data_IF_667622322240
#
_entry.id   IF_667622322240
#
_cell.length_a   1.000
_cell.length_b   1.000
_cell.length_c   1.000
_cell.angle_alpha   90.00
_cell.angle_beta   90.00
_cell.angle_gamma   90.00
#
_symmetry.space_group_name_H-M   'P 1'
#
loop_
_entity.id
_entity.type
_entity.pdbx_description
1 polymer ?
#
# COMPACT_ATOMS: atom_id res chain seq x y z
N UNK A 1 23.43 -40.48 24.59
CA UNK A 1 22.06 -39.88 24.60
C UNK A 1 21.79 -38.50 24.39
N UNK A 2 22.67 -37.94 25.48
CA UNK A 2 22.40 -36.60 25.74
C UNK A 2 23.09 -35.69 24.64
N UNK A 3 24.04 -35.85 23.96
CA UNK A 3 24.70 -34.99 22.85
C UNK A 3 24.10 -35.09 21.56
N UNK A 4 23.35 -36.31 21.64
CA UNK A 4 22.21 -36.78 20.14
C UNK A 4 21.23 -35.85 20.42
N UNK A 5 20.79 -35.62 21.75
CA UNK A 5 19.27 -34.99 21.76
C UNK A 5 19.81 -33.38 21.37
N UNK A 6 20.97 -32.62 22.28
CA UNK A 6 21.79 -31.97 21.87
C UNK A 6 21.91 -30.61 20.15
N UNK A 7 22.24 -32.11 19.77
CA UNK A 7 22.47 -31.71 18.06
C UNK A 7 21.29 -31.91 17.15
N UNK A 8 20.01 -32.51 17.74
CA UNK A 8 18.95 -32.66 17.28
C UNK A 8 18.09 -31.47 16.98
N UNK A 9 18.34 -31.21 19.01
CA UNK A 9 17.60 -29.89 18.75
C UNK A 9 18.28 -28.36 18.48
N UNK A 10 19.55 -28.09 18.11
CA UNK A 10 20.23 -27.35 17.51
C UNK A 10 19.74 -27.50 15.75
N UNK A 11 19.89 -28.32 14.97
CA UNK A 11 19.46 -28.43 13.45
C UNK A 11 18.46 -28.47 13.19
N UNK A 12 17.47 -28.70 14.18
CA UNK A 12 16.07 -28.47 14.32
C UNK A 12 15.62 -26.74 14.60
N UNK A 13 16.28 -26.16 15.48
CA UNK A 13 16.31 -24.53 15.62
C UNK A 13 16.87 -24.05 14.47
N UNK A 14 17.88 -24.44 13.80
CA UNK A 14 18.55 -24.13 12.05
C UNK A 14 17.74 -24.02 11.25
N UNK A 15 17.11 -25.11 11.02
CA UNK A 15 16.40 -25.56 10.05
C UNK A 15 14.96 -24.75 9.57
N UNK A 16 14.47 -24.36 10.79
CA UNK A 16 13.55 -23.72 11.05
C UNK A 16 13.99 -22.27 11.03
N UNK A 17 14.88 -21.28 10.90
CA UNK A 17 14.82 -20.24 11.05
C UNK A 17 15.68 -20.07 9.17
N UNK A 18 16.27 -21.33 9.14
CA UNK A 18 16.67 -21.06 7.46
C UNK A 18 15.68 -21.38 6.69
N UNK A 19 14.53 -21.89 6.96
CA UNK A 19 13.21 -22.26 6.14
C UNK A 19 12.45 -21.21 5.51
N UNK A 20 12.84 -20.03 6.04
CA UNK A 20 11.97 -18.73 5.40
C UNK A 20 13.18 -18.16 3.93
N UNK A 21 14.32 -18.81 4.43
CA UNK A 21 15.43 -18.25 2.97
C UNK A 21 15.24 -18.89 2.03
N UNK A 22 14.56 -20.32 1.85
CA UNK A 22 14.12 -21.30 1.00
C UNK A 22 13.32 -21.22 1.17
N UNK A 23 11.95 -20.99 1.46
CA UNK A 23 10.85 -20.79 0.99
C UNK A 23 10.30 -19.38 0.19
N UNK A 24 10.78 -20.18 -1.33
CA UNK A 24 10.20 -19.00 -2.36
C UNK A 24 9.00 -18.43 -2.70
N UNK A 25 8.67 -18.68 -1.24
CA UNK A 25 7.48 -17.50 -1.30
C UNK A 25 7.60 -16.33 -0.68
N UNK A 26 8.41 -15.62 -1.31
CA UNK A 26 8.55 -14.02 -1.50
C UNK A 26 7.18 -13.88 -2.30
N UNK A 27 6.31 -13.65 -1.31
CA UNK A 27 5.16 -12.44 -1.37
C UNK A 27 5.73 -11.21 -1.26
N UNK A 28 5.45 -10.53 -2.73
CA UNK A 28 5.95 -9.87 -3.13
C UNK A 28 5.68 -8.57 -2.30
N UNK A 29 6.87 -8.03 -1.83
CA UNK A 29 7.06 -7.19 -0.28
C UNK A 29 6.47 -6.01 -1.08
N UNK A 30 5.43 -5.46 -0.92
CA UNK A 30 4.58 -4.00 -1.40
C UNK A 30 3.87 -3.96 -2.16
N UNK A 31 3.19 -4.52 -2.59
CA UNK A 31 1.43 -4.62 -3.10
C UNK A 31 0.63 -5.09 -2.57
N UNK A 32 0.35 -4.49 -1.22
CA UNK A 32 -0.84 -4.35 -0.82
C UNK A 32 -2.30 -4.22 -1.92
N UNK A 33 -2.81 -5.05 -1.87
CA UNK A 33 -4.35 -4.75 -2.61
C UNK A 33 -4.71 -3.29 -2.78
N UNK A 34 -4.80 -2.91 -3.89
CA UNK A 34 -5.12 -0.97 -3.91
C UNK A 34 -5.92 -1.16 -2.83
N UNK A 35 -7.27 -1.70 -2.82
CA UNK A 35 -8.17 -1.38 -1.80
C UNK A 35 -8.20 -1.79 -0.52
N UNK A 36 -6.86 -2.50 0.31
CA UNK A 36 -6.71 -2.95 1.50
C UNK A 36 -6.31 -1.64 1.69
N UNK A 37 -5.20 -1.11 1.00
CA UNK A 37 -4.04 -0.46 1.39
C UNK A 37 -5.17 0.94 1.61
N UNK A 38 -6.41 1.21 0.47
CA UNK A 38 -6.69 2.79 1.07
C UNK A 38 -8.02 2.56 2.46
N UNK A 39 -8.18 1.08 2.87
CA UNK A 39 -8.93 1.02 3.99
C UNK A 39 -7.83 1.19 5.19
N UNK A 40 -7.11 1.01 5.00
CA UNK A 40 -5.75 1.18 5.73
C UNK A 40 -5.01 2.55 6.08
N UNK A 41 -5.25 3.52 5.25
CA UNK A 41 -5.13 4.68 5.15
C UNK A 41 -6.04 5.47 6.17
N UNK A 42 -7.19 5.27 5.76
CA UNK A 42 -8.41 5.68 6.56
C UNK A 42 -8.52 6.19 7.20
N UNK A 43 -8.51 4.22 8.07
CA UNK A 43 -8.05 3.75 9.66
C UNK A 43 -6.97 4.72 10.22
N UNK A 44 -5.72 4.76 9.57
CA UNK A 44 -4.96 5.87 10.17
C UNK A 44 -5.30 7.04 10.43
N UNK A 45 -5.94 7.86 9.21
CA UNK A 45 -6.16 9.16 8.99
C UNK A 45 -7.44 9.42 10.54
N UNK A 46 -7.71 8.51 10.85
CA UNK A 46 -9.70 8.19 11.66
C UNK A 46 -8.39 8.64 13.10
N UNK A 47 -7.67 7.10 13.34
CA UNK A 47 -6.64 7.18 14.62
C UNK A 47 -5.87 8.83 14.78
N UNK A 48 -5.26 9.46 13.39
CA UNK A 48 -4.85 10.65 14.27
C UNK A 48 -5.68 11.46 14.61
N UNK A 49 -6.86 11.91 14.24
CA UNK A 49 -7.46 12.85 14.09
C UNK A 49 -7.83 12.60 15.46
N UNK A 50 -8.31 11.49 16.52
CA UNK A 50 -8.75 11.24 17.47
C UNK A 50 -7.98 11.48 18.60
N UNK A 51 -6.49 11.48 18.15
CA UNK A 51 -5.20 11.64 18.91
C UNK A 51 -4.91 12.86 19.22
N UNK A 52 -5.62 13.88 17.53
CA UNK A 52 -5.52 15.39 17.61
C UNK A 52 -6.28 15.97 18.78
N UNK A 53 -7.55 15.76 18.71
CA UNK A 53 -8.52 15.50 19.73
C UNK A 53 -8.08 15.39 21.04
N UNK A 54 -7.62 14.28 21.61
CA UNK A 54 -7.60 14.11 23.02
C UNK A 54 -6.24 15.06 23.36
N UNK A 55 -5.22 15.40 22.29
CA UNK A 55 -4.11 16.50 22.98
C UNK A 55 -4.49 17.61 23.39
N UNK A 56 -5.32 18.06 22.50
CA UNK A 56 -6.04 19.31 22.81
C UNK A 56 -7.37 19.79 23.76
N UNK A 57 -7.90 18.63 23.78
CA UNK A 57 -8.52 18.26 25.40
C UNK A 57 -7.77 18.57 26.31
N UNK A 58 -6.14 17.68 26.24
CA UNK A 58 -5.27 17.90 27.44
C UNK A 58 -4.98 19.04 27.30
N UNK A 59 -4.25 19.63 26.49
CA UNK A 59 -3.97 21.19 26.42
C UNK A 59 -4.29 22.28 26.74
N UNK A 60 -5.97 22.31 26.60
CA UNK A 60 -7.13 22.92 27.05
C UNK A 60 -7.08 22.74 28.61
N UNK A 61 -7.36 21.52 28.81
CA UNK A 61 -7.29 20.94 30.32
C UNK A 61 -5.88 21.33 31.90
N UNK A 62 -4.79 21.73 30.87
CA UNK A 62 -4.23 22.10 31.51
C UNK A 62 -4.06 23.65 31.44
N UNK A 63 -4.85 24.73 30.78
CA UNK A 63 -4.17 25.92 30.75
C UNK A 63 -3.60 26.34 29.47
N UNK A 64 -3.27 25.59 28.76
CA UNK A 64 -2.26 26.07 27.59
C UNK A 64 -2.68 27.07 26.13
N UNK A 65 -3.77 26.46 26.90
CA UNK A 65 -4.43 27.45 24.97
C UNK A 65 -6.02 28.09 25.59
N UNK A 66 -6.43 28.94 25.00
CA UNK A 66 -7.36 29.75 25.59
C UNK A 66 -8.68 28.98 25.05
N UNK A 67 -10.02 29.21 25.33
CA UNK A 67 -11.67 28.56 24.67
C UNK A 67 -11.24 28.84 23.84
N UNK A 68 -11.74 29.89 22.91
CA UNK A 68 -11.85 30.05 22.12
C UNK A 68 -11.16 29.71 20.77
N UNK A 69 -9.90 29.78 20.87
CA UNK A 69 -9.20 28.95 19.84
C UNK A 69 -9.29 27.32 19.86
N UNK A 70 -9.32 26.89 21.19
CA UNK A 70 -9.76 25.36 21.74
C UNK A 70 -11.11 25.03 21.25
N UNK A 71 -12.12 25.70 20.63
CA UNK A 71 -13.25 25.70 20.25
C UNK A 71 -13.36 25.45 19.07
N UNK A 72 -12.50 26.55 18.03
CA UNK A 72 -12.44 26.79 16.79
C UNK A 72 -11.70 25.05 16.34
N UNK A 73 -10.62 25.09 17.02
CA UNK A 73 -9.18 23.78 16.69
C UNK A 73 -10.34 22.71 16.84
N UNK A 74 -11.31 22.34 17.91
CA UNK A 74 -11.60 21.17 18.04
C UNK A 74 -12.96 20.99 17.33
N UNK A 75 -13.86 21.96 16.73
CA UNK A 75 -14.83 22.29 15.50
C UNK A 75 -14.35 21.88 14.20
N UNK A 76 -13.04 22.18 13.95
CA UNK A 76 -12.24 21.86 12.85
C UNK A 76 -11.76 20.48 12.27
N UNK A 77 -11.10 19.62 13.57
CA UNK A 77 -10.71 18.63 13.80
C UNK A 77 -11.97 17.82 13.77
N UNK A 78 -13.22 17.68 14.26
CA UNK A 78 -14.54 16.86 14.37
C UNK A 78 -15.09 17.17 13.00
N UNK A 79 -14.66 18.37 12.26
CA UNK A 79 -15.61 18.34 10.96
C UNK A 79 -14.68 17.56 9.86
N UNK A 80 -13.42 17.62 10.16
CA UNK A 80 -12.15 16.69 9.49
C UNK A 80 -12.71 15.16 9.70
N UNK A 81 -12.56 14.32 11.10
CA UNK A 81 -13.37 12.55 11.53
C UNK A 81 -14.37 13.18 11.03
N UNK A 82 -15.10 13.53 10.97
CA UNK A 82 -16.53 13.11 10.39
C UNK A 82 -16.51 13.16 8.92
N UNK A 83 -15.92 13.69 8.02
CA UNK A 83 -15.57 13.30 6.59
C UNK A 83 -15.07 12.27 6.43
N UNK A 84 -13.73 11.83 7.23
CA UNK A 84 -13.15 10.44 7.13
C UNK A 84 -14.19 9.37 7.41
N UNK A 85 -14.93 9.31 8.66
CA UNK A 85 -15.82 8.07 8.75
C UNK A 85 -16.91 8.32 7.44
N UNK A 86 -17.01 9.30 6.74
CA UNK A 86 -18.47 9.23 5.59
C UNK A 86 -17.85 8.45 4.68
N UNK A 87 -16.68 8.54 4.41
CA UNK A 87 -15.39 7.75 3.26
C UNK A 87 -15.52 6.50 3.61
N UNK A 88 -15.36 6.18 5.00
CA UNK A 88 -15.01 4.82 5.47
C UNK A 88 -16.51 4.05 5.18
N UNK A 89 -17.47 4.53 5.69
CA UNK A 89 -19.03 4.25 5.50
C UNK A 89 -19.47 3.93 4.39
N UNK A 90 -18.81 4.43 3.53
CA UNK A 90 -18.78 4.55 1.86
C UNK A 90 -18.50 3.23 1.35
N UNK A 91 -17.05 2.97 1.63
CA UNK A 91 -15.99 1.79 1.18
C UNK A 91 -16.76 0.52 1.55
N UNK A 92 -17.17 0.97 2.90
CA UNK A 92 -17.91 -0.65 3.88
C UNK A 92 -19.07 -1.04 3.10
N UNK A 93 -19.88 0.16 2.87
CA UNK A 93 -21.23 -0.28 1.87
C UNK A 93 -20.94 -0.49 0.57
N UNK A 94 -20.16 -0.43 -0.05
CA UNK A 94 -19.78 -0.49 -1.56
C UNK A 94 -18.90 -2.09 -1.55
N UNK A 95 -18.17 -2.53 -0.20
CA UNK A 95 -17.81 -3.68 0.05
C UNK A 95 -19.22 -4.70 0.42
N UNK A 96 -20.47 -4.10 0.92
CA UNK A 96 -20.95 -5.34 1.43
C UNK A 96 -22.21 -5.61 -0.04
N UNK A 97 -22.10 -4.59 -1.42
CA UNK A 97 -22.66 -4.33 -1.95
C UNK A 97 -22.90 -5.48 -3.47
N UNK A 98 -21.66 -5.54 -3.89
CA UNK A 98 -20.76 -6.46 -4.87
C UNK A 98 -19.37 -6.87 -4.87
N UNK A 99 -19.05 -7.59 -3.84
CA UNK A 99 -17.62 -7.58 -3.49
C UNK A 99 -17.14 -9.02 -3.86
N UNK A 100 -18.03 -9.79 -4.74
CA UNK A 100 -17.69 -10.83 -5.88
C UNK A 100 -17.80 -10.79 -6.81
N UNK A 101 -16.66 -10.09 -7.24
CA UNK A 101 -16.56 -10.25 -8.97
C UNK A 101 -16.15 -11.58 -8.92
N UNK A 102 -16.74 -12.62 -9.96
CA UNK A 102 -16.82 -13.92 -10.09
C UNK A 102 -15.18 -14.23 -10.85
N UNK A 103 -14.15 -15.25 -10.49
CA UNK A 103 -12.99 -15.35 -11.34
C UNK A 103 -13.17 -14.94 -12.51
N UNK A 104 -14.84 -15.32 -13.03
CA UNK A 104 -15.20 -15.74 -14.42
C UNK A 104 -15.13 -14.17 -15.00
N UNK A 105 -15.39 -13.20 -14.23
CA UNK A 105 -15.84 -12.06 -15.15
C UNK A 105 -14.45 -11.47 -15.62
N UNK A 106 -13.42 -11.67 -13.74
CA UNK A 106 -11.87 -11.65 -14.17
C UNK A 106 -11.28 -12.01 -15.52
N UNK A 107 -11.63 -13.33 -15.19
CA UNK A 107 -10.77 -14.00 -16.63
C UNK A 107 -11.56 -13.17 -17.99
N UNK A 108 -12.83 -12.81 -18.07
CA UNK A 108 -13.19 -12.16 -19.44
C UNK A 108 -12.86 -11.14 -19.74
N UNK A 109 -12.50 -10.18 -18.54
CA UNK A 109 -11.67 -8.74 -18.08
C UNK A 109 -10.03 -8.68 -19.04
N UNK A 110 -9.73 -10.16 -18.19
CA UNK A 110 -7.98 -10.74 -19.19
C UNK A 110 -7.94 -10.97 -19.83
N UNK A 111 -9.05 -11.83 -20.83
CA UNK A 111 -8.70 -12.33 -22.42
C UNK A 111 -9.17 -10.75 -22.99
N UNK A 112 -10.13 -10.24 -22.90
CA UNK A 112 -10.26 -8.77 -23.66
C UNK A 112 -9.82 -7.73 -23.86
N UNK A 113 -8.56 -7.84 -22.50
CA UNK A 113 -7.39 -7.11 -22.69
C UNK A 113 -5.82 -7.57 -23.27
N UNK A 114 -6.52 -9.24 -23.30
CA UNK A 114 -5.60 -9.64 -24.37
C UNK A 114 -5.72 -9.91 -25.65
N UNK A 115 -6.70 -9.26 -26.16
CA UNK A 115 -6.86 -8.99 -27.88
C UNK A 115 -6.72 -7.88 -28.11
N UNK A 116 -6.29 -6.71 -26.88
CA UNK A 116 -5.98 -5.10 -27.28
C UNK A 116 -4.57 -5.30 -27.39
N UNK A 117 -3.72 -5.49 -28.69
CA UNK A 117 -2.24 -5.58 -28.58
C UNK A 117 -2.07 -4.26 -28.73
N UNK A 118 -2.01 -3.22 -27.40
CA UNK A 118 -1.24 -2.63 -27.35
C UNK A 118 0.02 -2.37 -28.33
N UNK A 119 0.50 -1.72 -29.46
CA UNK A 119 1.07 -1.89 -30.48
C UNK A 119 2.62 -1.23 -29.67
N UNK A 120 3.08 -1.67 -29.16
CA UNK A 120 4.05 -1.32 -28.22
C UNK A 120 5.44 -0.55 -29.29
N UNK A 121 5.55 0.23 -29.35
CA UNK A 121 6.64 0.80 -30.55
C UNK A 121 8.09 0.75 -29.81
N UNK A 122 8.86 0.90 -29.99
CA UNK A 122 10.28 0.46 -29.73
C UNK A 122 11.49 1.63 -30.19
N UNK A 123 11.95 1.95 -29.74
CA UNK A 123 13.06 2.83 -30.36
C UNK A 123 13.95 2.47 -30.06
N UNK A 124 15.38 2.69 -30.24
CA UNK A 124 17.07 2.27 -29.99
C UNK A 124 17.52 3.39 -29.63
N UNK A 125 18.22 3.31 -28.01
CA UNK A 125 19.22 4.40 -27.85
C UNK A 125 20.45 4.74 -28.40
N UNK A 126 21.07 5.58 -29.17
CA UNK A 126 21.88 6.12 -29.62
C UNK A 126 23.33 6.30 -29.34
N UNK A 127 23.19 6.14 -28.31
CA UNK A 127 24.47 5.73 -26.87
C UNK A 127 24.79 4.33 -26.90
N UNK A 128 23.74 3.74 -26.24
CA UNK A 128 24.83 2.30 -26.33
C UNK A 128 23.56 1.28 -26.77
N UNK A 129 23.02 1.68 -27.61
CA UNK A 129 22.22 0.50 -27.95
C UNK A 129 21.10 -0.40 -27.78
N UNK A 130 20.13 0.50 -26.16
CA UNK A 130 19.70 -0.46 -25.88
C UNK A 130 18.53 -0.35 -26.52
N UNK A 131 17.72 -1.19 -26.50
CA UNK A 131 16.25 -1.20 -26.86
C UNK A 131 15.16 -0.66 -25.85
N UNK A 132 14.39 0.42 -26.21
CA UNK A 132 13.63 1.46 -25.62
C UNK A 132 11.80 0.99 -25.23
N UNK A 133 11.13 1.70 -24.68
CA UNK A 133 9.77 2.15 -25.30
C UNK A 133 10.10 3.40 -26.14
N UNK A 134 9.33 3.48 -27.04
CA UNK A 134 9.05 5.03 -27.96
C UNK A 134 8.69 5.94 -27.17
N UNK A 135 7.80 5.79 -26.14
CA UNK A 135 7.37 6.73 -24.87
C UNK A 135 8.44 7.23 -23.47
N UNK A 136 9.67 6.31 -23.54
CA UNK A 136 10.71 6.48 -23.30
C UNK A 136 11.41 7.90 -23.03
N UNK A 137 11.49 8.92 -22.43
CA UNK A 137 12.32 9.96 -22.11
C UNK A 137 13.71 9.75 -22.51
N UNK A 138 14.19 8.80 -21.48
CA UNK A 138 15.59 8.54 -21.35
C UNK A 138 15.69 7.20 -21.03
N UNK A 139 16.73 6.63 -21.27
CA UNK A 139 17.20 5.24 -21.76
C UNK A 139 17.46 4.44 -20.36
N UNK A 140 16.85 3.19 -20.25
CA UNK A 140 17.08 2.66 -18.78
C UNK A 140 17.98 2.53 -18.61
N UNK A 141 19.07 1.82 -19.83
CA UNK A 141 20.61 1.71 -19.54
C UNK A 141 22.00 2.28 -19.17
N UNK A 142 21.79 3.28 -19.67
CA UNK A 142 22.46 3.86 -20.00
C UNK A 142 22.24 5.52 -19.71
N UNK A 143 21.19 6.09 -19.19
CA UNK A 143 20.57 7.64 -18.76
C UNK A 143 20.55 8.23 -19.58
N UNK A 144 20.83 8.00 -21.33
CA UNK A 144 21.08 9.27 -21.81
C UNK A 144 19.52 9.66 -22.93
N UNK A 145 19.41 10.71 -23.00
CA UNK A 145 18.48 11.70 -23.34
C UNK A 145 17.50 10.64 -24.68
N UNK A 146 16.59 9.74 -25.00
CA UNK A 146 15.61 9.64 -26.19
C UNK A 146 15.44 10.67 -26.51
N UNK A 147 15.25 11.06 -28.37
CA UNK A 147 14.74 11.64 -29.13
C UNK A 147 13.04 10.90 -29.39
N UNK A 148 12.46 11.00 -28.32
CA UNK A 148 11.11 10.45 -28.65
C UNK A 148 10.23 10.98 -29.86
#
# INVERSE_FOLDING_TARGET
MLSLLMILLSAATFGYVLYPLFSKNVMPYGLKPIKDQHRDDLANMKQKLYTDIKDLDFEYGIGKIAEADYQNLRQATLKELADVLKRMDAIEQGDNGNGKVSDEYLEHLIQSRRTKTIVVQKVTCPSCQHENMKTAKFCSECGAKLNA
#
